data_IF_630024158748
#
_entry.id   IF_630024158748
#
_cell.length_a   1.000
_cell.length_b   1.000
_cell.length_c   1.000
_cell.angle_alpha   90.00
_cell.angle_beta   90.00
_cell.angle_gamma   90.00
#
_symmetry.space_group_name_H-M   'P 1'
#
loop_
_entity.id
_entity.type
_entity.pdbx_description
1 polymer ?
#
# COMPACT_ATOMS: atom_id res chain seq x y z
N UNK A 1 34.17 4.96 -14.19
CA UNK A 1 32.62 4.15 -14.41
C UNK A 1 32.99 3.26 -15.57
N UNK A 2 32.36 1.53 -14.28
CA UNK A 2 32.76 0.52 -15.61
C UNK A 2 31.39 0.48 -16.11
N UNK A 3 31.96 -0.15 -17.62
CA UNK A 3 31.37 -0.57 -18.80
C UNK A 3 30.49 -1.73 -19.05
N UNK A 4 29.12 -2.13 -18.53
CA UNK A 4 28.94 -3.39 -18.82
C UNK A 4 28.41 -3.44 -20.70
N UNK A 5 29.06 -4.45 -21.31
CA UNK A 5 28.80 -4.78 -22.23
C UNK A 5 28.09 -5.98 -22.96
N UNK A 6 27.61 -6.70 -21.47
CA UNK A 6 26.94 -7.75 -22.11
C UNK A 6 27.01 -8.96 -20.78
N UNK A 7 25.35 -9.22 -20.11
CA UNK A 7 25.06 -10.38 -19.01
C UNK A 7 24.76 -11.53 -19.56
N UNK A 8 24.96 -12.14 -19.58
CA UNK A 8 24.79 -13.57 -19.62
C UNK A 8 24.17 -14.52 -18.25
N UNK A 9 23.45 -15.19 -17.86
CA UNK A 9 22.44 -15.59 -17.34
C UNK A 9 22.32 -17.04 -17.59
N UNK A 10 22.82 -17.96 -16.71
CA UNK A 10 23.05 -19.51 -17.26
C UNK A 10 21.69 -20.04 -15.72
N UNK A 11 20.42 -20.97 -16.12
CA UNK A 11 19.83 -21.34 -15.26
C UNK A 11 20.70 -22.24 -14.33
N UNK A 12 20.32 -22.12 -13.29
CA UNK A 12 20.13 -23.32 -12.12
C UNK A 12 19.71 -23.70 -11.81
N UNK A 13 19.35 -25.45 -12.29
CA UNK A 13 18.34 -26.15 -11.36
C UNK A 13 18.28 -25.97 -9.93
N UNK A 14 16.87 -25.91 -9.32
CA UNK A 14 16.55 -26.02 -7.75
C UNK A 14 17.34 -27.29 -7.31
N UNK A 15 18.40 -27.47 -6.23
CA UNK A 15 18.70 -28.25 -5.56
C UNK A 15 17.93 -28.11 -4.28
N UNK A 16 17.07 -28.44 -3.59
CA UNK A 16 16.33 -28.15 -2.39
C UNK A 16 17.52 -28.89 -1.41
N UNK A 17 18.90 -29.31 -1.49
CA UNK A 17 19.76 -29.60 -0.59
C UNK A 17 20.47 -28.42 -0.45
N UNK A 18 20.85 -27.25 -0.63
CA UNK A 18 21.59 -26.39 -0.87
C UNK A 18 20.90 -25.38 -0.35
N UNK A 19 21.42 -24.63 1.17
CA UNK A 19 21.34 -23.84 2.21
C UNK A 19 20.57 -22.43 1.72
N UNK A 20 21.35 -22.11 0.30
CA UNK A 20 20.60 -20.79 -0.13
C UNK A 20 19.91 -21.29 -1.89
N UNK A 21 18.64 -20.35 -1.72
CA UNK A 21 17.72 -21.17 -3.30
C UNK A 21 18.87 -19.76 -4.45
N UNK A 22 19.70 -20.73 -4.76
CA UNK A 22 20.29 -20.44 -5.66
C UNK A 22 19.40 -20.19 -6.77
N UNK A 23 18.85 -19.35 -7.78
CA UNK A 23 17.94 -19.01 -8.94
C UNK A 23 18.28 -18.51 -9.95
N UNK A 24 19.54 -18.39 -10.12
CA UNK A 24 20.31 -17.47 -11.07
C UNK A 24 22.11 -17.53 -11.23
N UNK A 25 22.73 -18.21 -12.39
CA UNK A 25 24.26 -17.35 -11.90
C UNK A 25 24.07 -16.66 -13.50
N UNK A 26 25.12 -15.26 -13.17
CA UNK A 26 25.65 -14.13 -14.22
C UNK A 26 26.87 -14.53 -14.80
N UNK A 27 27.14 -14.33 -16.07
CA UNK A 27 28.13 -13.98 -16.48
C UNK A 27 28.16 -12.76 -16.89
N UNK A 28 29.24 -11.54 -16.73
CA UNK A 28 29.14 -10.37 -16.90
C UNK A 28 30.52 -9.87 -17.78
N UNK A 29 30.33 -9.72 -18.59
CA UNK A 29 31.24 -9.05 -20.09
C UNK A 29 31.33 -7.40 -19.63
N UNK A 30 32.65 -7.00 -19.26
CA UNK A 30 32.84 -5.44 -19.63
C UNK A 30 33.80 -5.09 -20.68
N UNK A 31 33.19 -3.76 -21.32
CA UNK A 31 34.17 -3.83 -22.19
C UNK A 31 35.43 -2.91 -21.79
N UNK A 32 35.29 -2.42 -20.59
CA UNK A 32 36.59 -1.70 -19.63
C UNK A 32 37.20 -2.47 -18.40
N UNK A 33 36.72 -4.26 -18.08
CA UNK A 33 37.48 -4.59 -16.89
C UNK A 33 37.21 -6.01 -17.29
N UNK A 34 37.79 -7.15 -16.90
CA UNK A 34 38.16 -7.88 -16.78
C UNK A 34 36.44 -8.92 -16.55
N UNK A 35 35.92 -10.05 -17.98
CA UNK A 35 34.41 -10.48 -17.34
C UNK A 35 34.60 -11.23 -15.81
N UNK A 36 33.46 -11.33 -15.13
CA UNK A 36 33.23 -12.01 -13.86
C UNK A 36 32.12 -13.17 -14.23
N UNK A 37 32.64 -13.94 -14.32
CA UNK A 37 32.11 -15.44 -14.77
C UNK A 37 31.51 -16.30 -13.16
N UNK A 38 30.18 -16.66 -13.11
CA UNK A 38 29.99 -17.41 -11.60
C UNK A 38 28.98 -16.21 -11.45
N UNK A 39 28.83 -15.27 -11.13
CA UNK A 39 28.45 -14.42 -10.25
C UNK A 39 26.78 -14.99 -9.48
N UNK A 40 26.65 -15.92 -8.36
CA UNK A 40 25.40 -16.53 -8.28
C UNK A 40 24.34 -15.61 -7.27
N UNK A 41 23.40 -15.63 -8.30
CA UNK A 41 22.35 -14.90 -7.40
C UNK A 41 21.00 -15.71 -6.80
N UNK A 42 21.31 -15.28 -5.32
CA UNK A 42 20.01 -16.20 -4.41
C UNK A 42 19.50 -15.12 -3.92
N UNK A 43 18.25 -16.23 -3.20
CA UNK A 43 17.65 -15.52 -1.96
C UNK A 43 17.50 -16.25 -0.50
N UNK A 44 17.30 -15.67 0.40
CA UNK A 44 17.38 -16.22 1.98
C UNK A 44 16.49 -15.74 2.72
N UNK A 45 16.53 -16.60 3.85
CA UNK A 45 15.70 -16.42 5.00
C UNK A 45 16.41 -15.33 5.50
N UNK A 46 16.02 -14.20 5.95
CA UNK A 46 16.87 -13.35 7.05
C UNK A 46 16.48 -14.09 8.33
N UNK A 47 18.29 -13.72 8.82
CA UNK A 47 18.22 -13.78 10.20
C UNK A 47 19.03 -13.42 11.05
N UNK A 48 19.28 -12.05 10.12
CA UNK A 48 19.74 -10.90 11.02
C UNK A 48 19.58 -9.68 10.90
N UNK A 49 19.71 -8.48 11.48
CA UNK A 49 19.60 -6.87 11.48
C UNK A 49 20.56 -6.43 10.32
N UNK A 50 21.89 -7.27 10.40
CA UNK A 50 23.36 -6.65 9.07
C UNK A 50 22.42 -6.68 7.63
N UNK A 51 22.62 -5.32 7.08
CA UNK A 51 22.48 -4.92 5.97
C UNK A 51 23.69 -5.69 4.71
N UNK A 52 25.03 -6.69 5.54
CA UNK A 52 25.93 -7.59 5.12
C UNK A 52 25.26 -9.16 5.68
N UNK A 53 25.66 -10.27 4.52
CA UNK A 53 25.73 -11.55 5.08
C UNK A 53 27.17 -11.72 5.91
N UNK A 54 27.28 -12.68 6.04
CA UNK A 54 28.44 -13.33 7.23
C UNK A 54 29.43 -13.34 6.36
N UNK A 55 29.01 -13.63 4.95
CA UNK A 55 30.13 -13.41 3.47
C UNK A 55 30.43 -12.45 2.91
N UNK A 56 29.61 -11.02 3.42
CA UNK A 56 30.00 -9.40 3.10
C UNK A 56 29.19 -9.09 1.90
N UNK A 57 28.52 -10.36 1.21
CA UNK A 57 27.19 -9.93 0.40
C UNK A 57 26.12 -8.63 0.61
N UNK A 58 25.81 -7.82 0.19
CA UNK A 58 24.99 -7.15 0.50
C UNK A 58 22.97 -7.86 0.45
N UNK A 59 22.89 -7.40 1.27
CA UNK A 59 20.96 -7.81 1.47
C UNK A 59 20.54 -7.07 0.44
N UNK A 60 19.29 -6.98 0.03
CA UNK A 60 18.46 -6.78 -0.32
C UNK A 60 17.02 -7.35 -0.26
N UNK A 61 16.55 -6.57 0.39
CA UNK A 61 15.24 -6.60 1.38
C UNK A 61 13.97 -6.39 0.41
N UNK A 62 13.31 -7.20 0.18
CA UNK A 62 11.98 -7.07 -1.05
C UNK A 62 10.99 -6.44 -0.39
N UNK A 63 11.03 -6.10 0.95
CA UNK A 63 10.14 -5.46 1.75
C UNK A 63 10.64 -5.06 2.48
N UNK A 64 11.05 -3.49 2.65
CA UNK A 64 12.06 -2.98 3.69
C UNK A 64 11.42 -2.77 5.13
N UNK A 65 10.01 -3.03 5.35
CA UNK A 65 8.73 -3.29 6.26
C UNK A 65 8.80 -4.37 6.61
N UNK A 66 8.89 -5.55 5.86
CA UNK A 66 8.94 -7.27 6.18
C UNK A 66 10.53 -7.79 5.74
N UNK A 67 11.36 -7.56 6.49
CA UNK A 67 12.71 -7.94 6.35
C UNK A 67 12.76 -9.48 6.46
N UNK A 68 11.84 -10.60 6.31
CA UNK A 68 11.94 -11.83 6.34
C UNK A 68 12.75 -12.44 5.34
N UNK A 69 12.58 -11.67 4.08
CA UNK A 69 13.61 -12.63 3.29
C UNK A 69 14.54 -11.68 2.41
N UNK A 70 15.53 -11.68 2.03
CA UNK A 70 16.75 -11.12 1.13
C UNK A 70 16.79 -12.04 -0.17
N UNK A 71 17.36 -11.08 -1.01
CA UNK A 71 18.18 -11.47 -2.40
C UNK A 71 19.95 -10.43 -2.08
N UNK A 72 20.30 -11.72 -2.76
CA UNK A 72 21.79 -11.20 -2.58
C UNK A 72 22.74 -11.50 -4.28
N UNK A 73 24.01 -11.38 -4.54
CA UNK A 73 24.67 -11.77 -5.28
C UNK A 73 26.04 -12.13 -4.84
N UNK A 74 25.87 -13.02 -4.87
CA UNK A 74 27.76 -13.84 -4.54
C UNK A 74 28.33 -13.37 -5.88
N UNK A 75 29.47 -12.75 -5.27
CA UNK A 75 30.66 -12.60 -6.58
C UNK A 75 31.80 -13.57 -6.20
N UNK A 76 32.49 -14.31 -7.40
CA UNK A 76 33.37 -14.83 -7.09
C UNK A 76 34.56 -14.02 -6.31
N UNK A 77 35.19 -14.84 -5.57
CA UNK A 77 36.48 -14.46 -4.62
C UNK A 77 37.72 -13.52 -5.07
N UNK A 78 37.63 -13.74 -6.87
CA UNK A 78 39.24 -13.34 -7.08
C UNK A 78 38.79 -11.79 -7.80
N UNK A 79 37.40 -11.40 -7.46
CA UNK A 79 37.25 -10.02 -8.27
C UNK A 79 37.48 -9.06 -7.74
N UNK A 80 38.19 -8.00 -8.34
CA UNK A 80 38.81 -6.81 -7.92
C UNK A 80 37.63 -5.39 -7.59
N UNK A 81 35.94 -5.95 -7.41
CA UNK A 81 35.56 -4.50 -7.17
C UNK A 81 35.51 -3.94 -5.99
N UNK A 82 35.30 -3.08 -5.67
CA UNK A 82 35.41 -2.09 -4.69
C UNK A 82 33.61 -2.59 -4.06
N UNK A 83 33.25 -2.26 -2.25
CA UNK A 83 32.05 -2.51 -1.94
C UNK A 83 31.29 -2.06 -2.61
N UNK A 84 31.49 -0.70 -2.73
CA UNK A 84 30.22 -0.14 -3.47
C UNK A 84 29.70 -0.42 -4.89
N UNK A 85 31.13 -0.60 -5.46
CA UNK A 85 30.85 -1.50 -6.95
C UNK A 85 29.95 -2.62 -6.78
N UNK A 86 30.34 -3.34 -5.70
CA UNK A 86 29.46 -4.76 -5.55
C UNK A 86 28.21 -4.49 -5.40
N UNK A 87 27.72 -3.86 -4.33
CA UNK A 87 26.32 -3.26 -3.87
C UNK A 87 25.74 -3.03 -5.60
N UNK A 88 26.08 -1.96 -6.19
CA UNK A 88 25.31 -1.68 -7.53
C UNK A 88 25.26 -2.70 -8.45
N UNK A 89 26.31 -2.96 -8.54
CA UNK A 89 26.30 -4.75 -9.68
C UNK A 89 25.31 -5.80 -9.09
N UNK A 90 25.26 -5.83 -7.72
CA UNK A 90 24.81 -6.80 -7.39
C UNK A 90 22.90 -6.05 -7.55
N UNK A 91 22.62 -4.97 -7.24
CA UNK A 91 21.27 -4.46 -7.80
C UNK A 91 21.18 -4.44 -9.39
N UNK A 92 21.81 -4.14 -9.68
CA UNK A 92 21.94 -4.17 -11.23
C UNK A 92 21.70 -5.59 -12.04
N UNK A 93 22.44 -6.81 -11.24
CA UNK A 93 22.64 -8.12 -12.10
C UNK A 93 20.91 -8.45 -11.35
N UNK A 94 20.60 -8.30 -10.12
CA UNK A 94 18.89 -8.28 -9.55
C UNK A 94 18.19 -7.91 -9.95
N UNK A 95 18.29 -6.57 -10.66
CA UNK A 95 17.17 -5.90 -11.38
C UNK A 95 16.93 -6.57 -12.57
N UNK A 96 17.46 -6.44 -13.35
CA UNK A 96 18.01 -7.17 -14.54
C UNK A 96 17.24 -8.72 -14.53
N UNK A 97 17.43 -9.75 -13.58
CA UNK A 97 16.63 -11.31 -13.50
C UNK A 97 15.62 -11.01 -12.16
N UNK A 98 15.62 -10.34 -11.59
CA UNK A 98 14.35 -10.10 -10.75
C UNK A 98 12.93 -9.46 -10.73
N UNK A 99 13.11 -8.32 -12.26
CA UNK A 99 12.11 -8.03 -13.31
C UNK A 99 11.68 -9.07 -13.71
N UNK A 100 12.52 -10.47 -13.48
CA UNK A 100 11.59 -11.37 -14.54
C UNK A 100 11.17 -12.51 -13.06
N UNK A 101 10.62 -11.88 -11.86
CA UNK A 101 9.60 -12.54 -10.93
C UNK A 101 8.25 -12.26 -11.22
N UNK A 102 7.05 -12.62 -10.64
CA UNK A 102 6.03 -12.65 -11.10
C UNK A 102 4.99 -11.74 -10.68
N UNK A 103 5.81 -10.40 -12.04
CA UNK A 103 4.43 -8.86 -11.57
C UNK A 103 3.98 -8.97 -12.41
N UNK A 104 2.30 -9.67 -12.63
CA UNK A 104 1.07 -7.88 -12.58
C UNK A 104 1.73 -7.10 -11.27
N UNK A 105 2.40 -6.08 -11.75
CA UNK A 105 2.01 -5.06 -10.97
C UNK A 105 0.06 -4.89 -11.20
N UNK A 106 -0.80 -4.26 -10.33
CA UNK A 106 -1.59 -4.15 -10.52
C UNK A 106 -1.68 -2.93 -11.64
N UNK A 107 -0.89 -2.31 -12.50
CA UNK A 107 -0.61 -1.91 -13.89
C UNK A 107 -2.14 -2.56 -14.21
N UNK A 108 -3.20 -1.80 -14.06
CA UNK A 108 -4.32 -2.40 -15.23
C UNK A 108 -4.40 -3.17 -16.39
N UNK A 109 -5.08 -3.98 -16.59
CA UNK A 109 -5.24 -4.76 -18.15
C UNK A 109 -6.19 -4.13 -18.91
N UNK A 110 -6.64 -3.32 -18.17
CA UNK A 110 -7.26 -1.79 -18.96
C UNK A 110 -6.28 -1.11 -19.96
N UNK A 111 -5.34 -0.70 -20.04
CA UNK A 111 -4.43 -0.32 -20.53
C UNK A 111 -4.33 -0.73 -22.01
N UNK A 112 -4.93 -1.73 -22.26
CA UNK A 112 -5.35 -1.87 -24.25
C UNK A 112 -6.38 -0.85 -24.77
N UNK A 113 -6.86 0.39 -24.08
CA UNK A 113 -7.19 1.37 -24.92
C UNK A 113 -7.24 2.89 -24.72
N UNK A 114 -6.59 3.30 -26.21
CA UNK A 114 -6.24 4.67 -26.99
C UNK A 114 -6.85 5.38 -26.69
N UNK A 115 -7.47 5.67 -24.84
CA UNK A 115 -7.97 7.14 -24.61
C UNK A 115 -6.94 8.04 -24.25
N UNK A 116 -6.47 9.37 -24.74
CA UNK A 116 -5.78 10.19 -24.10
C UNK A 116 -6.39 11.15 -23.40
N UNK A 117 -6.04 11.15 -22.00
CA UNK A 117 -6.89 12.23 -21.69
C UNK A 117 -6.90 13.60 -22.32
N UNK A 118 -5.60 14.31 -22.74
CA UNK A 118 -5.13 15.71 -23.06
C UNK A 118 -5.88 15.54 -24.59
N UNK A 119 -5.90 14.92 -25.64
CA UNK A 119 -5.98 14.69 -27.09
C UNK A 119 -7.76 14.77 -27.04
N UNK A 120 -8.55 13.69 -26.04
CA UNK A 120 -9.81 13.72 -26.00
C UNK A 120 -9.97 15.02 -25.65
N UNK A 121 -10.15 15.33 -24.14
CA UNK A 121 -10.14 17.17 -23.51
C UNK A 121 -10.18 18.14 -24.54
N UNK A 122 -9.42 17.94 -25.47
CA UNK A 122 -9.06 18.93 -26.47
C UNK A 122 -10.06 19.03 -27.44
N UNK A 123 -10.64 17.96 -27.32
CA UNK A 123 -11.75 17.57 -28.45
C UNK A 123 -13.49 18.20 -28.11
N UNK A 124 -13.01 18.50 -26.28
CA UNK A 124 -14.35 18.61 -25.96
C UNK A 124 -14.23 20.32 -25.74
N UNK A 125 -15.48 21.13 -26.92
CA UNK A 125 -15.69 22.27 -27.17
C UNK A 125 -16.21 23.03 -25.19
N UNK A 126 -15.44 22.98 -24.53
CA UNK A 126 -15.72 23.31 -23.26
C UNK A 126 -16.59 24.82 -22.96
N UNK A 127 -17.32 24.94 -22.31
CA UNK A 127 -18.21 26.23 -22.37
C UNK A 127 -17.52 27.40 -21.02
N UNK A 128 -17.19 28.57 -21.69
CA UNK A 128 -16.35 29.39 -20.57
C UNK A 128 -16.74 29.84 -19.61
N UNK A 129 -18.15 29.36 -18.89
CA UNK A 129 -18.84 29.14 -17.72
C UNK A 129 -19.16 28.03 -17.04
N UNK A 130 -18.31 27.10 -17.81
CA UNK A 130 -18.87 25.99 -17.47
C UNK A 130 -17.93 25.47 -15.80
N UNK A 131 -19.04 25.01 -15.02
CA UNK A 131 -18.35 24.37 -13.29
C UNK A 131 -18.62 23.11 -13.61
N UNK A 132 -17.57 22.36 -13.40
CA UNK A 132 -17.21 20.92 -12.79
C UNK A 132 -18.25 20.15 -12.05
N UNK A 133 -18.56 21.50 -11.25
CA UNK A 133 -19.43 21.00 -10.16
C UNK A 133 -21.04 20.67 -10.91
N UNK A 134 -21.13 21.25 -12.02
CA UNK A 134 -22.84 21.70 -12.38
C UNK A 134 -23.33 20.52 -12.85
N UNK A 135 -22.47 19.25 -12.90
CA UNK A 135 -23.21 17.77 -13.16
C UNK A 135 -22.39 16.92 -11.71
N UNK A 136 -23.47 16.39 -11.53
CA UNK A 136 -23.53 15.95 -10.22
C UNK A 136 -22.81 14.55 -10.35
N UNK A 137 -22.15 14.01 -9.35
CA UNK A 137 -21.15 12.75 -9.25
C UNK A 137 -21.75 11.16 -9.50
N UNK A 138 -23.04 11.43 -8.63
CA UNK A 138 -23.79 9.94 -9.26
C UNK A 138 -24.38 10.27 -10.62
N UNK A 139 -24.33 11.25 -11.71
CA UNK A 139 -24.11 10.94 -13.00
C UNK A 139 -23.18 9.71 -13.86
N UNK A 140 -23.66 9.00 -14.49
CA UNK A 140 -22.82 8.05 -15.27
C UNK A 140 -22.24 8.52 -16.83
N UNK A 141 -21.84 7.53 -17.87
CA UNK A 141 -21.17 8.71 -18.54
C UNK A 141 -22.88 7.41 -19.74
N UNK A 142 -23.71 7.00 -19.13
CA UNK A 142 -25.36 6.51 -19.99
C UNK A 142 -26.26 7.87 -18.77
N UNK A 143 -26.55 8.41 -19.35
CA UNK A 143 -27.50 9.09 -18.51
C UNK A 143 -28.85 9.37 -19.78
N UNK A 144 -29.99 9.30 -18.31
CA UNK A 144 -31.35 8.94 -18.89
C UNK A 144 -31.78 10.38 -18.97
N UNK A 145 -32.74 10.25 -19.53
CA UNK A 145 -33.99 11.37 -20.38
C UNK A 145 -34.02 12.14 -18.90
N UNK A 146 -34.22 11.72 -17.66
CA UNK A 146 -34.76 12.67 -16.55
C UNK A 146 -33.96 13.51 -16.27
N UNK A 147 -32.73 13.08 -15.81
CA UNK A 147 -31.26 13.63 -15.47
C UNK A 147 -31.10 14.57 -16.67
N UNK A 148 -30.74 14.15 -17.61
CA UNK A 148 -30.49 14.78 -18.78
C UNK A 148 -31.35 16.67 -18.69
N UNK A 149 -32.83 16.38 -18.53
CA UNK A 149 -33.55 17.19 -18.84
C UNK A 149 -33.48 18.11 -17.60
N UNK A 150 -33.20 17.38 -16.38
CA UNK A 150 -33.00 18.08 -14.80
C UNK A 150 -31.23 18.96 -15.24
N UNK A 151 -30.09 18.76 -15.83
CA UNK A 151 -29.06 18.91 -16.04
C UNK A 151 -29.33 20.02 -16.95
N UNK A 152 -30.21 20.03 -17.65
CA UNK A 152 -30.06 21.66 -19.32
C UNK A 152 -31.26 22.52 -18.55
N UNK A 153 -31.97 22.32 -17.30
CA UNK A 153 -32.78 23.41 -16.74
C UNK A 153 -31.99 23.74 -15.76
N UNK A 154 -30.76 23.06 -15.50
CA UNK A 154 -29.90 23.62 -14.22
C UNK A 154 -28.66 24.38 -14.96
N UNK A 155 -28.45 23.91 -16.17
CA UNK A 155 -27.32 24.45 -16.99
C UNK A 155 -27.49 25.45 -18.39
N UNK A 156 -28.51 26.26 -18.46
CA UNK A 156 -29.41 26.37 -19.82
C UNK A 156 -28.32 26.75 -21.28
N UNK A 157 -27.41 27.32 -20.52
CA UNK A 157 -26.09 27.47 -21.31
C UNK A 157 -25.09 26.21 -22.24
N UNK A 158 -25.34 24.99 -21.55
CA UNK A 158 -24.78 23.90 -22.39
C UNK A 158 -26.12 23.05 -22.74
N UNK A 159 -24.66 22.42 -23.93
CA UNK A 159 -25.56 21.66 -25.12
C UNK A 159 -25.74 20.15 -24.57
N UNK A 160 -26.78 19.43 -24.88
CA UNK A 160 -26.99 18.08 -24.84
C UNK A 160 -25.72 17.20 -24.75
N UNK A 161 -25.23 17.46 -26.36
CA UNK A 161 -24.08 16.76 -26.56
C UNK A 161 -22.86 16.50 -25.86
N UNK A 162 -22.47 18.07 -25.21
CA UNK A 162 -21.36 18.49 -24.94
C UNK A 162 -21.32 17.61 -23.17
N UNK A 163 -22.82 17.63 -22.70
CA UNK A 163 -23.17 16.62 -21.16
C UNK A 163 -22.38 15.51 -21.81
N UNK A 164 -23.05 14.90 -22.45
CA UNK A 164 -22.75 13.83 -23.12
C UNK A 164 -21.20 13.06 -23.24
N UNK A 165 -20.79 14.38 -24.11
CA UNK A 165 -19.17 14.06 -24.39
C UNK A 165 -18.28 14.38 -22.71
N UNK A 166 -18.65 15.22 -22.13
CA UNK A 166 -17.83 15.53 -21.30
C UNK A 166 -18.14 14.53 -19.88
N UNK A 167 -19.64 14.15 -20.02
CA UNK A 167 -19.63 12.80 -18.93
C UNK A 167 -19.11 11.43 -19.25
N UNK A 168 -18.94 11.24 -20.43
CA UNK A 168 -17.71 10.42 -21.11
C UNK A 168 -16.09 10.17 -20.94
N UNK A 169 -16.06 11.61 -21.21
CA UNK A 169 -14.69 11.78 -20.98
C UNK A 169 -14.58 11.74 -19.16
N UNK A 170 -15.05 12.32 -18.46
CA UNK A 170 -15.05 11.94 -17.00
C UNK A 170 -15.05 10.86 -16.60
N UNK A 171 -15.67 10.14 -17.41
CA UNK A 171 -15.76 8.50 -17.49
C UNK A 171 -14.80 7.19 -17.36
N UNK A 172 -14.22 7.94 -18.38
CA UNK A 172 -12.56 7.24 -18.96
C UNK A 172 -11.54 7.57 -18.03
N UNK A 173 -11.37 8.96 -17.49
CA UNK A 173 -10.59 9.83 -16.87
C UNK A 173 -10.38 8.93 -15.30
N UNK A 174 -11.16 8.98 -14.47
CA UNK A 174 -10.97 8.23 -13.36
C UNK A 174 -11.13 6.68 -13.35
N UNK A 175 -11.16 6.10 -15.07
CA UNK A 175 -10.59 4.59 -15.12
C UNK A 175 -9.34 4.01 -14.96
N UNK A 176 -8.32 5.47 -15.31
CA UNK A 176 -6.73 5.57 -15.77
C UNK A 176 -6.41 5.77 -13.98
N UNK A 177 -5.01 5.03 -13.70
CA UNK A 177 -4.29 5.23 -12.28
C UNK A 177 -4.05 6.81 -11.85
N UNK A 178 -4.87 6.95 -10.42
CA UNK A 178 -4.78 8.31 -9.65
C UNK A 178 -3.29 9.49 -10.22
N UNK A 179 -2.33 8.75 -10.73
CA UNK A 179 -1.28 9.30 -11.10
C UNK A 179 -0.75 9.69 -12.40
N UNK A 180 -1.87 9.35 -13.26
CA UNK A 180 -2.16 9.29 -14.98
C UNK A 180 -2.86 10.25 -15.27
N UNK A 181 -4.11 11.10 -14.02
CA UNK A 181 -4.94 11.63 -14.29
C UNK A 181 -4.75 13.05 -13.16
N UNK A 182 -4.18 13.15 -12.29
CA UNK A 182 -3.46 14.16 -11.58
C UNK A 182 -3.50 15.19 -12.46
N UNK A 183 -3.24 15.24 -13.49
CA UNK A 183 -3.25 16.97 -14.33
C UNK A 183 -4.16 17.70 -14.63
N UNK A 184 -5.53 16.83 -14.51
CA UNK A 184 -7.00 16.81 -15.23
C UNK A 184 -7.37 16.81 -14.09
N UNK A 185 -7.31 17.13 -12.65
CA UNK A 185 -8.17 17.24 -11.64
C UNK A 185 -9.00 18.96 -11.77
N UNK A 186 -8.12 20.13 -12.27
CA UNK A 186 -8.79 20.71 -12.73
C UNK A 186 -10.26 21.31 -13.56
N UNK A 187 -10.36 19.92 -14.19
CA UNK A 187 -11.31 19.78 -15.45
C UNK A 187 -12.25 18.37 -14.86
N UNK A 188 -12.07 17.89 -13.92
CA UNK A 188 -13.13 17.08 -12.94
C UNK A 188 -13.59 17.22 -11.48
N UNK A 189 -14.74 17.42 -11.08
CA UNK A 189 -15.58 17.67 -10.30
C UNK A 189 -14.70 16.32 -8.94
N UNK A 190 -13.94 16.77 -8.21
CA UNK A 190 -13.51 15.40 -6.76
C UNK A 190 -14.27 14.59 -6.75
N UNK A 191 -15.33 15.02 -6.35
CA UNK A 191 -16.51 14.46 -5.86
C UNK A 191 -16.99 13.27 -6.67
N UNK A 192 -16.98 13.66 -8.03
CA UNK A 192 -16.89 12.24 -9.13
C UNK A 192 -15.99 10.92 -9.06
N UNK A 193 -14.40 11.86 -8.69
CA UNK A 193 -13.44 11.18 -8.14
C UNK A 193 -13.33 10.13 -7.06
N UNK A 194 -14.20 10.54 -6.44
CA UNK A 194 -14.15 9.69 -4.82
C UNK A 194 -15.41 9.23 -5.32
N UNK A 195 -16.20 9.05 -5.93
CA UNK A 195 -17.81 8.08 -6.13
C UNK A 195 -17.34 7.02 -7.19
N UNK A 196 -16.33 7.44 -8.24
CA UNK A 196 -16.08 6.20 -9.18
C UNK A 196 -14.94 5.43 -9.29
N UNK A 197 -13.84 6.30 -8.94
CA UNK A 197 -12.37 5.76 -8.89
C UNK A 197 -12.12 4.94 -7.85
N UNK A 198 -11.84 3.74 -8.23
CA UNK A 198 -11.74 2.14 -7.48
C UNK A 198 -10.36 2.38 -7.07
N UNK A 199 -9.66 2.89 -7.73
CA UNK A 199 -7.88 3.06 -7.32
C UNK A 199 -7.91 3.43 -6.87
N UNK A 200 -8.61 4.55 -5.38
CA UNK A 200 -7.86 5.75 -4.73
C UNK A 200 -7.35 4.90 -3.55
N UNK A 201 -6.01 4.86 -3.08
CA UNK A 201 -5.50 4.98 -1.75
C UNK A 201 -5.98 5.69 -0.70
N UNK A 202 -5.88 5.22 0.41
CA UNK A 202 -5.85 6.68 1.68
C UNK A 202 -5.20 7.03 1.93
N UNK A 203 -3.81 6.78 1.65
CA UNK A 203 -2.72 8.27 1.57
C UNK A 203 -2.93 9.11 0.05
N UNK A 204 -3.37 8.75 -1.12
CA UNK A 204 -3.88 9.95 -2.21
C UNK A 204 -4.89 10.34 -1.52
N UNK A 205 -5.96 10.00 -0.82
CA UNK A 205 -7.26 11.00 -0.46
C UNK A 205 -6.84 11.63 0.78
N UNK A 206 -5.78 11.58 1.66
CA UNK A 206 -5.47 11.97 3.01
C UNK A 206 -4.20 13.13 2.54
N UNK A 207 -3.78 13.17 1.15
CA UNK A 207 -3.26 14.03 0.23
C UNK A 207 -4.16 14.87 0.00
N UNK A 208 -4.99 14.97 -0.54
CA UNK A 208 -6.00 15.35 -1.37
C UNK A 208 -7.20 16.02 -0.39
N UNK A 209 -7.12 15.89 1.09
CA UNK A 209 -8.15 15.81 1.89
C UNK A 209 -9.11 16.88 1.56
N UNK A 210 -8.48 18.50 1.40
CA UNK A 210 -9.60 19.34 1.40
C UNK A 210 -10.46 19.32 -0.14
N UNK A 211 -10.05 18.56 -0.91
CA UNK A 211 -11.07 17.49 -2.10
C UNK A 211 -11.71 16.91 -1.75
N UNK A 212 -11.80 16.29 -0.62
CA UNK A 212 -12.53 14.84 -0.61
C UNK A 212 -14.21 15.36 -0.42
N UNK A 213 -15.11 14.22 -1.04
CA UNK A 213 -16.11 14.64 -0.49
C UNK A 213 -16.82 13.11 -0.10
N UNK A 214 -16.84 13.37 1.22
CA UNK A 214 -17.38 12.11 2.09
C UNK A 214 -18.19 11.87 1.78
N UNK A 215 -19.73 12.34 1.10
CA UNK A 215 -21.12 12.69 0.50
C UNK A 215 -20.78 11.39 -0.52
N UNK A 216 -19.98 11.88 -1.47
CA UNK A 216 -20.16 10.99 -2.78
C UNK A 216 -18.75 9.35 -2.49
N UNK A 217 -17.67 9.87 -1.05
CA UNK A 217 -17.29 8.56 -1.30
C UNK A 217 -17.46 7.73 -0.24
N UNK A 218 -18.68 7.60 0.54
CA UNK A 218 -19.62 6.55 1.38
C UNK A 218 -20.21 5.82 0.52
N UNK A 219 -19.92 5.64 -1.08
CA UNK A 219 -20.72 4.92 -2.40
C UNK A 219 -19.76 3.94 -3.21
N UNK A 220 -18.39 4.40 -2.75
CA UNK A 220 -17.48 3.91 -3.24
C UNK A 220 -16.92 2.47 -2.73
N UNK A 221 -17.50 1.62 -2.53
CA UNK A 221 -17.55 0.26 -2.01
C UNK A 221 -15.98 -0.57 -2.22
N UNK A 222 -15.18 -0.43 -3.22
CA UNK A 222 -14.26 -0.67 -3.39
C UNK A 222 -13.21 0.30 -2.71
N UNK A 223 -13.06 1.35 -2.70
CA UNK A 223 -11.99 2.02 -1.62
C UNK A 223 -12.45 1.71 -0.81
N UNK A 224 -13.86 1.66 -0.07
CA UNK A 224 -14.00 2.02 1.32
C UNK A 224 -13.60 0.20 2.46
N UNK A 225 -13.98 -0.46 1.35
CA UNK A 225 -13.10 -1.68 2.08
C UNK A 225 -11.80 -1.82 1.96
N UNK A 226 -10.65 -0.84 1.74
CA UNK A 226 -9.27 -0.77 1.94
C UNK A 226 -9.23 0.57 3.08
N UNK A 227 -9.79 0.92 3.22
CA UNK A 227 -9.82 2.12 4.58
C UNK A 227 -9.31 1.28 5.71
N UNK A 228 -8.44 1.99 6.18
CA UNK A 228 -8.18 1.75 7.84
C UNK A 228 -9.48 2.57 8.70
N UNK A 229 -9.53 2.22 9.94
CA UNK A 229 -10.63 2.42 10.78
C UNK A 229 -10.68 3.90 11.33
N UNK A 230 -8.99 4.29 11.10
CA UNK A 230 -9.35 5.81 11.13
C UNK A 230 -9.91 6.90 9.79
N UNK A 231 -9.92 6.08 8.96
CA UNK A 231 -10.28 7.02 7.98
C UNK A 231 -11.55 6.63 7.89
N UNK A 232 -12.18 5.76 8.02
CA UNK A 232 -13.87 5.41 8.00
C UNK A 232 -14.15 6.33 9.20
N UNK A 233 -13.22 5.84 10.83
CA UNK A 233 -14.33 7.22 11.16
C UNK A 233 -14.26 9.09 11.37
N UNK A 234 -13.24 9.31 9.99
CA UNK A 234 -13.06 10.19 9.73
C UNK A 234 -14.31 10.82 9.02
N UNK A 235 -14.53 9.85 7.56
CA UNK A 235 -15.84 9.56 6.97
C UNK A 235 -17.16 9.85 7.85
N UNK A 236 -17.28 9.02 8.82
CA UNK A 236 -18.64 9.20 9.54
C UNK A 236 -18.92 10.44 10.14
N UNK A 237 -17.51 11.00 10.84
CA UNK A 237 -18.08 12.28 11.48
C UNK A 237 -18.06 13.29 10.81
N UNK A 238 -17.12 13.71 9.73
CA UNK A 238 -17.80 14.22 8.35
C UNK A 238 -19.05 14.07 7.58
N UNK A 239 -19.35 13.29 7.60
CA UNK A 239 -20.95 13.26 7.56
C UNK A 239 -22.29 13.61 8.22
N UNK A 240 -21.57 13.41 9.33
CA UNK A 240 -22.56 14.18 11.02
C UNK A 240 -22.06 15.41 10.60
N UNK A 241 -21.30 15.87 10.44
CA UNK A 241 -20.96 17.61 10.84
C UNK A 241 -21.64 17.95 9.43
N UNK A 242 -21.45 18.00 8.58
CA UNK A 242 -22.13 18.05 7.22
C UNK A 242 -23.98 18.11 7.33
N UNK A 243 -24.30 17.23 8.32
CA UNK A 243 -25.70 16.93 8.45
C UNK A 243 -25.73 15.79 6.52
N UNK A 244 -25.07 15.11 6.08
CA UNK A 244 -25.30 14.73 5.22
C UNK A 244 -25.72 12.97 5.52
N UNK A 245 -26.62 12.76 4.32
CA UNK A 245 -27.00 10.99 4.78
C UNK A 245 -26.60 10.34 4.30
N UNK A 246 -26.12 9.24 5.90
CA UNK A 246 -25.01 8.09 5.95
C UNK A 246 -26.04 7.21 5.15
N UNK A 247 -25.09 6.24 4.65
CA UNK A 247 -25.07 5.44 3.26
C UNK A 247 -26.18 4.10 4.30
N UNK A 248 -27.28 3.81 3.81
CA UNK A 248 -28.36 2.86 4.42
C UNK A 248 -27.42 1.17 4.78
N UNK A 249 -26.80 1.46 3.76
CA UNK A 249 -25.59 0.19 4.14
C UNK A 249 -24.87 -0.70 5.48
N UNK A 250 -24.44 0.30 6.04
CA UNK A 250 -23.87 0.76 7.44
C UNK A 250 -24.07 1.81 8.20
N UNK A 251 -25.08 2.46 7.95
CA UNK A 251 -25.81 3.31 9.08
C UNK A 251 -26.77 3.12 10.22
N UNK A 252 -26.99 1.53 10.45
CA UNK A 252 -27.36 1.21 11.46
C UNK A 252 -26.18 0.42 12.30
N UNK A 253 -25.40 0.23 11.84
CA UNK A 253 -23.77 -0.66 12.54
C UNK A 253 -22.75 -0.44 11.60
N UNK A 254 -22.54 1.38 12.03
CA UNK A 254 -21.23 2.09 11.93
C UNK A 254 -20.00 1.68 12.42
N UNK A 255 -20.06 1.47 13.98
CA UNK A 255 -19.31 0.75 14.88
C UNK A 255 -18.67 -0.60 13.78
N UNK A 256 -19.16 -1.25 13.21
CA UNK A 256 -18.98 -2.36 12.68
C UNK A 256 -18.10 -2.21 11.36
N UNK A 257 -18.57 -1.44 10.51
CA UNK A 257 -18.37 -0.65 9.25
C UNK A 257 -16.82 -0.49 9.98
N UNK A 258 -16.71 0.60 10.82
CA UNK A 258 -15.11 1.28 11.10
C UNK A 258 -14.30 -0.17 11.63
N UNK A 259 -14.60 -1.42 12.42
CA UNK A 259 -13.95 -2.30 13.08
C UNK A 259 -13.70 -3.35 11.87
N UNK A 260 -14.60 -3.85 11.40
CA UNK A 260 -14.42 -4.69 10.45
C UNK A 260 -13.62 -4.42 9.07
N UNK A 261 -12.67 -5.29 8.72
CA UNK A 261 -11.69 -4.60 7.66
C UNK A 261 -12.30 -5.54 6.14
N UNK A 262 -13.29 -6.74 6.34
CA UNK A 262 -13.75 -7.51 6.01
C UNK A 262 -15.21 -7.01 5.39
N UNK A 263 -15.77 -6.33 6.06
CA UNK A 263 -17.16 -5.54 5.88
C UNK A 263 -17.79 -5.24 4.38
N UNK A 264 -16.93 -4.90 3.56
CA UNK A 264 -17.01 -4.70 2.42
C UNK A 264 -16.13 -5.49 1.13
N UNK A 265 -15.46 -6.62 1.57
CA UNK A 265 -14.59 -7.97 1.24
C UNK A 265 -15.54 -8.15 -0.05
N UNK A 266 -16.30 -8.14 -0.28
CA UNK A 266 -17.17 -9.19 -1.22
C UNK A 266 -17.11 -8.07 -2.47
N UNK A 267 -16.70 -6.67 -2.33
CA UNK A 267 -16.87 -5.18 -3.45
C UNK A 267 -15.23 -5.52 -3.72
N UNK A 268 -14.62 -6.17 -3.01
CA UNK A 268 -13.25 -6.07 -3.41
C UNK A 268 -12.78 -6.61 -4.79
N UNK A 269 -13.18 -6.52 -5.97
CA UNK A 269 -13.29 -6.67 -6.89
C UNK A 269 -12.13 -5.89 -7.68
N UNK A 270 -11.16 -7.16 -7.83
CA UNK A 270 -9.71 -6.44 -8.74
C UNK A 270 -9.74 -7.92 -9.58
N UNK A 271 -10.34 -7.77 -10.74
CA UNK A 271 -10.59 -8.16 -12.06
C UNK A 271 -9.01 -8.12 -12.71
N UNK A 272 -8.22 -9.06 -12.73
CA UNK A 272 -7.13 -9.70 -13.26
C UNK A 272 -7.31 -10.85 -13.97
N UNK A 273 -6.89 -10.42 -15.92
CA UNK A 273 -6.31 -10.97 -16.21
C UNK A 273 -6.22 -10.82 -17.45
N UNK A 274 -5.37 -11.37 -18.43
CA UNK A 274 -5.59 -11.51 -20.01
C UNK A 274 -5.04 -10.31 -21.43
N UNK A 275 -3.57 -10.64 -21.01
CA UNK A 275 -3.11 -9.97 -22.86
C UNK A 275 -2.78 -8.65 -23.44
N UNK A 276 -1.65 -8.04 -23.11
CA UNK A 276 -0.64 -7.97 -24.01
C UNK A 276 0.53 -6.72 -24.41
N UNK A 277 1.74 -6.92 -24.58
CA UNK A 277 2.47 -5.96 -23.83
C UNK A 277 2.46 -4.75 -24.89
N UNK A 278 2.83 -3.70 -24.17
CA UNK A 278 3.87 -2.27 -24.73
C UNK A 278 4.24 -1.83 -24.29
N UNK A 279 5.95 -0.35 -25.04
CA UNK A 279 6.81 -0.63 -24.31
C UNK A 279 6.53 0.74 -23.39
N UNK A 280 7.30 0.63 -21.84
CA UNK A 280 6.94 1.39 -20.80
C UNK A 280 8.33 2.47 -21.30
N UNK A 281 8.07 3.91 -21.01
CA UNK A 281 9.37 4.89 -21.06
C UNK A 281 9.84 4.13 -19.94
N UNK A 282 10.89 4.03 -19.25
CA UNK A 282 11.57 3.57 -18.22
C UNK A 282 12.17 4.66 -17.58
N UNK A 283 12.34 5.15 -16.51
CA UNK A 283 13.09 6.72 -15.74
C UNK A 283 14.13 6.01 -15.59
N UNK A 284 14.98 6.78 -16.01
CA UNK A 284 16.54 6.38 -16.28
C UNK A 284 16.79 6.48 -14.71
N UNK A 285 17.31 5.43 -14.55
CA UNK A 285 17.94 5.49 -13.08
C UNK A 285 19.24 5.92 -13.25
N UNK A 286 20.20 7.06 -12.68
CA UNK A 286 21.23 7.66 -13.16
C UNK A 286 22.31 6.71 -11.88
N UNK A 287 23.18 5.94 -12.68
CA UNK A 287 23.85 5.04 -11.94
C UNK A 287 25.63 5.73 -11.90
N UNK A 288 26.00 5.46 -10.60
CA UNK A 288 26.87 6.30 -10.03
C UNK A 288 28.63 5.48 -10.77
N UNK A 289 28.70 3.95 -10.55
CA UNK A 289 29.60 3.26 -10.68
C UNK A 289 29.67 2.38 -12.10
N UNK A 290 28.55 2.41 -12.67
CA UNK A 290 28.36 1.54 -13.98
C UNK A 290 28.07 2.61 -15.10
N UNK A 291 28.34 2.38 -16.56
CA UNK A 291 27.30 2.67 -17.47
C UNK A 291 26.68 1.63 -18.03
N UNK A 292 25.67 1.46 -18.36
CA UNK A 292 24.73 0.66 -19.18
C UNK A 292 23.93 0.63 -19.87
N UNK A 293 24.08 0.35 -21.38
CA UNK A 293 23.54 0.53 -22.39
C UNK A 293 22.66 -1.12 -22.57
N UNK A 294 21.32 -0.23 -22.13
CA UNK A 294 20.42 -1.38 -22.57
C UNK A 294 19.70 -1.67 -23.79
N UNK A 295 20.12 -1.08 -24.92
CA UNK A 295 20.28 -1.69 -25.92
C UNK A 295 18.49 -1.39 -26.65
N UNK A 296 18.66 -1.72 -27.99
CA UNK A 296 16.96 -1.26 -28.39
C UNK A 296 16.19 -2.25 -28.32
N UNK A 297 16.20 -3.77 -27.89
CA UNK A 297 15.58 -4.92 -27.44
C UNK A 297 15.59 -5.38 -26.23
N UNK A 298 14.56 -4.83 -25.59
CA UNK A 298 14.46 -5.67 -24.24
C UNK A 298 14.00 -7.40 -24.36
N UNK A 299 14.63 -7.89 -23.78
CA UNK A 299 14.80 -9.76 -23.98
C UNK A 299 13.12 -9.86 -24.35
N UNK A 300 12.51 -10.28 -25.67
CA UNK A 300 11.24 -10.90 -26.20
C UNK A 300 11.56 -11.95 -25.66
N UNK A 301 10.89 -13.04 -24.59
CA UNK A 301 10.12 -14.23 -24.27
C UNK A 301 11.40 -14.26 -23.03
N UNK A 302 11.29 -13.95 -21.82
CA UNK A 302 11.40 -14.40 -20.50
C UNK A 302 10.47 -15.66 -19.78
N UNK A 303 10.00 -15.88 -20.40
CA UNK A 303 8.67 -16.82 -20.06
C UNK A 303 9.25 -17.76 -19.12
N UNK A 304 10.05 -17.67 -17.88
CA UNK A 304 9.82 -18.49 -16.48
C UNK A 304 9.38 -17.58 -15.28
N UNK A 305 8.55 -17.34 -15.14
CA UNK A 305 7.86 -16.99 -14.14
C UNK A 305 8.18 -17.38 -12.82
N UNK A 306 9.26 -17.42 -11.89
CA UNK A 306 9.57 -17.57 -10.60
C UNK A 306 8.69 -17.46 -9.73
N UNK A 307 6.83 -17.87 -9.61
CA UNK A 307 5.82 -17.69 -8.78
C UNK A 307 6.69 -17.49 -7.37
N UNK A 308 6.32 -16.18 -6.66
CA UNK A 308 6.08 -15.89 -5.10
C UNK A 308 7.19 -15.26 -4.50
N UNK A 309 8.19 -14.71 -5.98
CA UNK A 309 9.43 -13.46 -5.85
C UNK A 309 8.88 -12.47 -6.27
N UNK A 310 8.72 -11.65 -4.81
CA UNK A 310 9.01 -10.23 -6.06
C UNK A 310 10.12 -9.38 -6.50
N UNK A 311 9.88 -8.62 -7.26
CA UNK A 311 10.91 -7.87 -8.00
C UNK A 311 11.41 -5.95 -7.63
N UNK A 312 12.51 -6.28 -7.68
CA UNK A 312 13.60 -5.09 -7.12
C UNK A 312 12.67 -3.41 -7.66
N UNK A 313 11.90 -4.12 -8.69
CA UNK A 313 11.44 -2.76 -9.63
C UNK A 313 10.09 -2.56 -8.72
N UNK A 314 9.11 -3.79 -8.24
CA UNK A 314 8.06 -3.52 -6.79
C UNK A 314 8.55 -2.70 -5.62
N UNK A 315 9.79 -2.54 -5.43
CA UNK A 315 10.12 -1.64 -4.16
C UNK A 315 9.99 -0.19 -4.53
N UNK A 316 9.84 0.25 -5.55
CA UNK A 316 9.62 1.65 -6.45
C UNK A 316 8.27 1.70 -6.54
N UNK A 317 6.96 0.76 -6.22
CA UNK A 317 5.58 0.97 -5.99
C UNK A 317 4.71 0.32 -4.87
N UNK A 318 3.61 0.94 -4.51
CA UNK A 318 3.32 0.19 -3.65
C UNK A 318 2.38 -0.87 -4.63
N UNK A 319 1.45 -1.80 -3.92
CA UNK A 319 0.83 -2.94 -4.57
C UNK A 319 -0.80 -2.34 -5.08
N UNK A 320 -0.66 -1.16 -5.27
CA UNK A 320 -1.93 -0.30 -6.18
C UNK A 320 -1.28 0.18 -7.16
N UNK A 321 0.10 0.34 -7.49
CA UNK A 321 0.91 0.93 -8.29
C UNK A 321 1.51 2.26 -8.28
N UNK A 322 1.38 2.86 -7.23
CA UNK A 322 1.46 4.12 -7.19
C UNK A 322 3.42 3.94 -6.25
N UNK A 323 4.23 5.05 -6.86
CA UNK A 323 5.44 4.99 -6.75
C UNK A 323 5.89 5.43 -5.22
N UNK A 324 6.66 4.86 -4.42
CA UNK A 324 6.90 5.24 -3.02
C UNK A 324 7.91 6.24 -2.87
N UNK A 325 7.56 7.11 -2.32
CA UNK A 325 8.30 8.49 -2.06
C UNK A 325 9.69 8.51 -1.67
N UNK A 326 10.42 8.87 -2.33
CA UNK A 326 12.02 8.95 -1.42
C UNK A 326 12.18 10.10 -0.08
N UNK A 327 12.65 9.72 0.40
CA UNK A 327 12.73 10.67 1.82
C UNK A 327 12.36 12.48 1.66
N UNK A 328 13.08 12.52 0.59
CA UNK A 328 13.49 14.40 0.12
C UNK A 328 12.09 14.73 -0.34
N UNK A 329 11.07 13.58 -1.01
CA UNK A 329 9.39 14.03 -1.55
C UNK A 329 8.52 14.13 -0.01
N UNK A 330 8.92 12.82 0.56
CA UNK A 330 8.18 12.24 1.97
C UNK A 330 8.38 13.65 2.61
N UNK A 331 9.71 14.25 3.14
CA UNK A 331 9.49 15.02 3.84
C UNK A 331 8.85 16.67 3.20
N UNK A 332 8.75 16.81 1.76
CA UNK A 332 8.45 17.91 1.54
C UNK A 332 7.09 18.04 1.76
N UNK A 333 6.55 16.85 1.39
CA UNK A 333 4.85 16.71 1.45
C UNK A 333 4.41 16.61 2.72
N UNK A 334 5.08 16.16 4.02
CA UNK A 334 4.68 16.39 5.57
C UNK A 334 4.83 16.97 6.16
N UNK A 335 6.03 18.21 5.63
CA UNK A 335 5.67 19.71 6.32
C UNK A 335 4.78 20.53 5.89
N UNK A 336 4.12 20.11 4.97
CA UNK A 336 2.70 21.12 4.47
C UNK A 336 1.34 20.31 5.20
N UNK A 337 1.32 18.78 5.88
CA UNK A 337 -0.18 18.62 5.76
C UNK A 337 -0.26 19.59 7.03
N UNK A 338 -2.00 19.41 7.32
CA UNK A 338 -2.51 19.78 8.10
C UNK A 338 -2.41 19.01 9.19
N UNK A 339 -2.92 19.33 10.37
CA UNK A 339 -2.96 18.59 11.53
C UNK A 339 -3.75 17.06 11.33
N UNK A 340 -4.97 17.44 10.77
CA UNK A 340 -6.21 16.35 10.64
C UNK A 340 -4.98 15.77 9.42
N UNK A 341 -4.48 15.76 8.25
CA UNK A 341 -4.08 14.85 7.71
C UNK A 341 -2.79 14.00 8.13
N UNK A 342 -1.62 14.67 9.39
CA UNK A 342 -0.55 14.12 10.07
C UNK A 342 -1.32 13.35 10.91
N UNK A 343 -2.67 13.71 11.46
CA UNK A 343 -3.84 12.50 12.20
C UNK A 343 -3.44 10.96 11.86
N UNK A 344 -4.28 11.60 10.11
CA UNK A 344 -4.87 10.61 9.63
C UNK A 344 -3.74 9.52 9.26
N UNK A 345 -2.72 10.48 8.59
CA UNK A 345 -1.49 9.57 8.33
C UNK A 345 -1.19 8.89 9.44
N UNK A 346 -0.77 9.49 10.43
CA UNK A 346 -0.42 8.44 11.40
C UNK A 346 -0.69 6.97 11.81
N UNK A 347 -2.05 6.87 11.79
CA UNK A 347 -2.63 5.70 11.62
C UNK A 347 -2.29 4.44 10.27
N UNK A 348 -1.87 4.90 9.08
CA UNK A 348 -1.59 4.25 8.21
C UNK A 348 0.34 4.33 7.86
N UNK A 349 0.93 5.55 8.26
CA UNK A 349 2.50 5.24 8.16
C UNK A 349 3.02 3.99 8.33
N UNK A 350 3.77 3.68 7.54
CA UNK A 350 4.54 2.04 7.85
C UNK A 350 5.93 2.76 8.77
N UNK A 351 6.28 1.89 9.35
CA UNK A 351 7.77 1.89 10.30
C UNK A 351 8.90 2.78 10.42
N UNK A 352 9.26 3.13 9.42
CA UNK A 352 10.66 3.90 8.97
C UNK A 352 9.78 5.28 8.42
N UNK A 353 8.61 5.52 8.37
CA UNK A 353 7.97 7.12 8.46
C UNK A 353 7.51 7.12 9.47
N UNK A 354 7.24 6.33 10.53
CA UNK A 354 6.82 6.48 12.03
C UNK A 354 8.36 7.24 13.07
N UNK A 355 9.20 6.35 12.76
CA UNK A 355 10.66 6.55 13.17
C UNK A 355 11.08 7.74 12.67
N UNK A 356 11.33 8.07 11.60
CA UNK A 356 11.94 9.32 10.84
C UNK A 356 10.36 10.68 12.00
N UNK A 357 9.33 10.41 11.83
CA UNK A 357 8.93 11.66 11.94
C UNK A 357 8.13 11.78 13.51
N UNK A 358 8.45 10.74 13.91
CA UNK A 358 8.37 10.40 15.75
C UNK A 358 7.86 11.70 16.38
N UNK A 359 8.94 12.50 16.17
CA UNK A 359 8.19 14.31 16.99
C UNK A 359 7.67 15.00 16.49
N UNK A 360 6.82 14.53 15.26
CA UNK A 360 5.55 14.64 14.60
C UNK A 360 4.74 14.61 14.44
N UNK A 361 4.18 13.06 14.85
CA UNK A 361 3.30 12.56 14.14
C UNK A 361 2.17 12.95 15.34
N UNK A 362 0.93 12.21 15.33
CA UNK A 362 -0.03 12.03 16.13
C UNK A 362 0.01 10.74 16.80
N UNK A 363 0.97 10.29 18.19
CA UNK A 363 1.23 9.32 18.43
C UNK A 363 -0.35 8.32 18.92
N UNK A 364 -1.29 9.20 19.52
CA UNK A 364 -2.47 8.54 19.75
C UNK A 364 -3.19 8.48 18.63
N UNK A 365 -3.30 8.79 17.76
CA UNK A 365 -3.82 7.95 16.05
C UNK A 365 -2.94 6.80 16.07
N UNK A 366 -1.49 7.25 16.25
CA UNK A 366 -0.63 6.12 15.07
C UNK A 366 -0.68 4.81 16.36
N UNK A 367 -0.80 4.46 17.95
CA UNK A 367 -1.24 3.32 18.68
C UNK A 367 -2.47 2.97 18.61
N UNK A 368 -3.65 4.25 18.90
CA UNK A 368 -4.91 3.36 18.06
C UNK A 368 -4.92 2.41 17.11
N UNK A 369 -4.43 3.24 15.81
CA UNK A 369 -5.42 2.66 14.12
C UNK A 369 -3.75 1.63 13.58
N UNK A 370 -2.65 1.92 14.11
CA UNK A 370 -1.46 1.53 13.20
C UNK A 370 -1.41 -0.06 13.37
N UNK A 371 -2.06 -0.78 11.67
CA UNK A 371 -1.37 -2.45 12.23
C UNK A 371 0.07 -2.44 12.14
N UNK A 372 0.73 -1.81 11.39
CA UNK A 372 2.16 -1.80 11.70
C UNK A 372 2.91 -1.82 12.88
N UNK A 373 2.74 -1.26 13.88
CA UNK A 373 3.72 -1.55 15.14
C UNK A 373 3.86 -2.89 15.69
N UNK A 374 4.88 -2.91 15.76
CA UNK A 374 5.21 -4.11 16.20
C UNK A 374 5.99 -3.94 17.49
N UNK A 375 6.09 -5.63 17.78
CA UNK A 375 6.71 -5.14 19.75
C UNK A 375 8.13 -4.49 19.68
N UNK A 376 9.00 -4.90 18.69
CA UNK A 376 10.21 -4.42 18.65
C UNK A 376 10.49 -2.97 18.42
N UNK A 377 9.23 -2.34 17.22
CA UNK A 377 9.33 -0.76 17.26
C UNK A 377 8.84 -0.38 18.06
N UNK A 378 7.56 -0.53 19.00
CA UNK A 378 6.84 -0.30 20.19
C UNK A 378 8.10 -0.30 21.23
N UNK A 379 8.84 -1.21 21.76
CA UNK A 379 10.11 -1.19 22.47
C UNK A 379 10.96 -0.35 22.49
N UNK A 380 11.39 -0.10 20.97
CA UNK A 380 12.33 1.36 20.68
C UNK A 380 11.36 2.51 20.79
N UNK A 381 10.19 2.89 20.79
CA UNK A 381 9.87 3.87 21.09
C UNK A 381 9.02 4.36 22.06
N UNK A 382 9.04 3.72 23.52
CA UNK A 382 8.48 3.54 24.50
C UNK A 382 7.68 5.04 25.07
N UNK A 383 8.55 5.85 24.68
CA UNK A 383 8.90 7.15 25.47
C UNK A 383 7.34 8.21 24.73
N UNK A 384 7.57 7.70 23.60
CA UNK A 384 6.14 8.06 23.05
C UNK A 384 4.90 7.46 23.01
N UNK A 385 4.59 5.80 23.54
CA UNK A 385 3.36 5.39 22.81
C UNK A 385 2.41 5.84 23.73
N UNK A 386 1.41 5.86 23.72
CA UNK A 386 0.10 6.59 24.28
C UNK A 386 -0.52 5.02 24.92
N UNK A 387 0.20 4.26 25.81
CA UNK A 387 -0.95 3.33 25.91
C UNK A 387 -2.25 3.14 26.28
N UNK A 388 -3.02 3.96 26.99
CA UNK A 388 -4.56 4.15 26.52
C UNK A 388 -5.41 4.10 24.92
N UNK A 389 -4.10 4.47 23.98
CA UNK A 389 -4.85 4.54 22.57
C UNK A 389 -4.81 3.12 22.20
N UNK A 390 -3.01 2.52 22.51
CA UNK A 390 -3.21 0.97 22.36
C UNK A 390 -3.57 0.25 22.72
N UNK A 391 -4.69 0.80 23.74
CA UNK A 391 -5.55 -0.68 24.38
C UNK A 391 -6.63 -0.63 23.43
N UNK A 392 -7.16 0.52 22.92
CA UNK A 392 -8.21 0.25 21.84
C UNK A 392 -7.41 -0.43 20.26
N UNK A 393 -6.48 -0.28 20.05
CA UNK A 393 -5.58 -0.99 19.10
C UNK A 393 -6.44 -2.46 18.62
N UNK A 394 -6.72 -3.01 17.56
CA UNK A 394 -7.55 -3.72 17.07
C UNK A 394 -7.20 -4.58 15.84
N UNK A 395 -5.50 -3.93 15.26
CA UNK A 395 -4.68 -4.50 14.31
C UNK A 395 -3.42 -5.16 14.39
N UNK A 396 -2.91 -4.07 15.40
CA UNK A 396 -1.73 -4.98 15.85
C UNK A 396 -1.01 -6.10 16.44
N UNK A 397 -0.16 -6.80 15.74
CA UNK A 397 -0.07 -8.41 16.79
C UNK A 397 0.72 -8.11 17.66
N UNK A 398 0.42 -8.26 18.83
CA UNK A 398 1.64 -8.42 20.11
C UNK A 398 1.81 -9.62 20.88
N UNK A 399 2.84 -10.63 20.75
CA UNK A 399 2.98 -11.27 22.06
C UNK A 399 2.48 -11.09 23.28
N UNK A 400 2.37 -12.50 23.78
CA UNK A 400 1.95 -12.72 25.64
C UNK A 400 2.79 -11.66 26.41
N UNK A 401 4.26 -12.12 25.93
CA UNK A 401 5.34 -11.50 26.74
C UNK A 401 5.60 -10.08 26.77
N UNK A 402 4.88 -9.56 25.84
CA UNK A 402 4.83 -7.85 25.56
C UNK A 402 4.21 -7.53 26.21
N UNK A 403 2.88 -8.30 25.88
CA UNK A 403 1.46 -7.45 27.05
C UNK A 403 1.33 -7.99 28.14
N UNK A 404 2.15 -8.98 29.20
CA UNK A 404 2.57 -9.42 30.37
C UNK A 404 3.62 -8.27 30.68
N UNK A 405 4.58 -8.24 30.12
CA UNK A 405 5.24 -6.56 30.17
C UNK A 405 5.03 -5.50 31.06
N UNK A 406 4.06 -5.10 29.80
CA UNK A 406 3.52 -3.89 29.75
C UNK A 406 2.12 -3.26 30.26
N UNK A 407 1.61 -4.50 30.54
CA UNK A 407 0.18 -4.59 31.45
C UNK A 407 -0.24 -3.73 32.37
N UNK A 408 0.55 -3.11 33.38
CA UNK A 408 0.52 -2.18 34.10
C UNK A 408 0.13 -0.51 33.75
N UNK A 409 0.67 -0.52 32.44
CA UNK A 409 0.19 0.73 31.79
C UNK A 409 -0.85 0.96 30.76
N UNK A 410 -1.43 -0.11 30.47
CA UNK A 410 -3.19 -0.02 30.03
C UNK A 410 -4.05 0.31 31.16
N UNK A 411 -5.21 1.30 30.53
CA UNK A 411 -5.91 1.44 31.22
C UNK A 411 -6.90 0.24 32.06
N UNK A 412 -6.84 0.09 32.75
CA UNK A 412 -8.06 -0.80 33.17
C UNK A 412 -9.24 -0.37 33.94
N UNK A 413 -9.46 0.15 34.02
CA UNK A 413 -10.93 0.94 34.60
C UNK A 413 -12.01 0.54 33.54
N UNK A 414 -11.67 -0.15 32.04
CA UNK A 414 -12.68 -0.46 31.35
C UNK A 414 -11.82 -1.63 30.46
N UNK A 415 -12.37 -2.82 29.76
CA UNK A 415 -12.27 -3.49 29.02
C UNK A 415 -10.81 -2.68 27.90
N UNK A 416 -9.81 -3.95 27.94
CA UNK A 416 -8.54 -3.08 27.26
C UNK A 416 -8.74 -4.17 26.04
N UNK A 417 -9.57 -4.21 24.86
CA UNK A 417 -9.57 -4.21 23.64
C UNK A 417 -7.85 -5.42 22.68
N UNK A 418 -6.95 -5.02 23.01
CA UNK A 418 -5.75 -5.53 22.80
C UNK A 418 -4.98 -6.63 23.28
N UNK A 419 -5.75 -6.47 24.62
CA UNK A 419 -5.26 -7.78 25.85
C UNK A 419 -6.41 -8.88 25.36
N UNK A 420 -7.98 -8.31 25.31
CA UNK A 420 -8.62 -10.00 25.22
C UNK A 420 -8.68 -10.57 23.91
N UNK A 421 -8.04 -9.45 22.48
CA UNK A 421 -7.66 -10.26 21.29
C UNK A 421 -6.53 -11.05 21.73
N UNK A 422 -5.27 -11.40 22.72
CA UNK A 422 -4.55 -11.98 22.69
C UNK A 422 -4.68 -12.85 23.94
N UNK A 423 -5.83 -13.11 24.57
CA UNK A 423 -5.89 -13.10 25.84
C UNK A 423 -5.72 -14.99 25.78
N UNK A 424 -4.66 -15.48 26.43
CA UNK A 424 -4.86 -17.16 26.92
C UNK A 424 -5.29 -17.27 28.66
N UNK A 425 -5.18 -18.61 28.51
CA UNK A 425 -5.68 -19.09 30.03
C UNK A 425 -4.54 -18.74 31.02
N UNK A 426 -3.36 -18.36 31.05
CA UNK A 426 -2.30 -18.47 31.61
C UNK A 426 -2.15 -17.08 31.99
N UNK A 427 -2.51 -15.85 30.55
CA UNK A 427 -2.15 -14.58 30.89
C UNK A 427 -3.55 -13.91 32.38
N UNK A 428 -5.07 -14.77 31.66
CA UNK A 428 -6.20 -14.74 32.63
C UNK A 428 -6.01 -14.92 33.97
N UNK A 429 -5.69 -16.10 34.34
CA UNK A 429 -5.70 -17.06 35.18
C UNK A 429 -4.60 -16.05 36.27
N UNK A 430 -3.19 -15.52 35.84
CA UNK A 430 -2.75 -14.71 36.22
C UNK A 430 -2.65 -13.43 36.75
N UNK A 431 -3.53 -12.42 35.43
CA UNK A 431 -4.09 -11.59 35.46
C UNK A 431 -5.67 -10.99 36.40
N UNK A 432 -6.80 -12.02 36.51
CA UNK A 432 -8.13 -11.70 36.60
C UNK A 432 -8.20 -10.72 37.39
N UNK A 433 -7.86 -10.18 38.11
CA UNK A 433 -8.10 -9.05 39.20
C UNK A 433 -7.98 -7.66 38.31
N UNK A 434 -7.34 -7.44 37.00
CA UNK A 434 -6.44 -6.82 36.04
C UNK A 434 -7.93 -6.73 34.93
N UNK A 435 -7.66 -7.79 34.06
CA UNK A 435 -8.37 -7.60 33.21
C UNK A 435 -10.20 -8.03 32.99
N UNK A 436 -10.67 -7.07 32.55
CA UNK A 436 -12.46 -7.09 32.46
C UNK A 436 -12.76 -7.30 31.48
N UNK A 437 -13.56 -9.06 31.62
CA UNK A 437 -13.89 -9.56 30.24
C UNK A 437 -14.71 -10.02 30.49
N UNK A 438 -16.12 -10.20 30.07
CA UNK A 438 -17.34 -11.05 30.18
C UNK A 438 -17.60 -11.97 28.69
N UNK A 439 -18.36 -12.79 28.70
CA UNK A 439 -18.65 -13.92 27.83
C UNK A 439 -19.04 -12.99 26.44
N UNK A 440 -20.07 -12.04 26.95
CA UNK A 440 -20.44 -11.14 25.59
C UNK A 440 -19.18 -10.67 24.69
N UNK A 441 -18.19 -10.06 25.68
CA UNK A 441 -17.44 -9.12 24.65
C UNK A 441 -16.08 -10.40 24.43
N UNK A 442 -16.13 -11.21 24.84
CA UNK A 442 -15.16 -12.48 24.59
C UNK A 442 -15.35 -13.29 23.51
N UNK A 443 -16.85 -13.16 23.51
CA UNK A 443 -17.44 -13.58 22.56
C UNK A 443 -17.20 -12.40 21.09
N UNK A 444 -16.88 -11.30 21.08
CA UNK A 444 -16.65 -10.29 19.91
C UNK A 444 -15.65 -10.52 19.58
N UNK A 445 -14.34 -11.04 20.24
CA UNK A 445 -13.38 -11.58 19.79
C UNK A 445 -13.16 -13.03 19.53
N UNK A 446 -13.52 -13.53 19.34
CA UNK A 446 -14.06 -15.20 18.65
C UNK A 446 -12.70 -15.61 17.69
N UNK A 447 -12.64 -14.95 17.29
CA UNK A 447 -11.84 -15.10 15.72
C UNK A 447 -10.34 -14.69 15.93
N UNK A 448 -10.06 -13.70 17.09
CA UNK A 448 -8.79 -13.28 17.31
C UNK A 448 -8.60 -14.54 18.13
N UNK A 449 -9.07 -14.59 19.23
CA UNK A 449 -8.78 -15.50 20.09
C UNK A 449 -8.44 -17.36 19.63
N UNK A 450 -9.70 -17.57 18.54
CA UNK A 450 -9.51 -18.78 18.40
C UNK A 450 -10.35 -19.89 19.26
N UNK A 451 -10.89 -20.71 18.50
CA UNK A 451 -11.87 -21.91 19.03
C UNK A 451 -11.32 -22.04 20.36
N UNK A 452 -9.82 -23.38 20.71
CA UNK A 452 -9.47 -23.57 21.58
C UNK A 452 -9.18 -23.19 22.80
N UNK A 453 -8.71 -21.66 22.47
CA UNK A 453 -8.30 -21.22 23.96
C UNK A 453 -9.18 -19.95 24.16
N UNK A 454 -10.82 -19.44 23.03
CA UNK A 454 -11.97 -19.40 23.54
C UNK A 454 -12.90 -20.29 24.47
N UNK A 455 -13.20 -21.64 23.97
CA UNK A 455 -14.00 -22.39 25.36
C UNK A 455 -13.18 -22.75 26.59
N UNK A 456 -11.59 -22.34 26.55
CA UNK A 456 -11.06 -22.31 28.24
C UNK A 456 -11.59 -21.49 28.80
N UNK A 457 -11.59 -20.30 28.02
CA UNK A 457 -11.60 -18.95 28.77
C UNK A 457 -13.28 -18.79 29.40
N UNK A 458 -13.98 -19.06 27.96
CA UNK A 458 -15.68 -19.36 28.58
C UNK A 458 -15.84 -20.14 29.54
N UNK A 459 -15.41 -21.45 29.75
CA UNK A 459 -15.26 -22.12 31.21
C UNK A 459 -14.93 -21.67 32.59
N UNK A 460 -13.48 -20.78 32.51
CA UNK A 460 -13.17 -20.16 33.65
C UNK A 460 -13.89 -18.89 33.76
N UNK A 461 -15.10 -17.65 33.07
CA UNK A 461 -15.87 -16.98 33.10
C UNK A 461 -16.90 -17.46 33.38
N UNK A 462 -17.34 -18.77 33.22
CA UNK A 462 -18.76 -19.71 33.62
C UNK A 462 -18.34 -19.95 35.29
N UNK A 463 -17.35 -20.02 35.74
CA UNK A 463 -17.35 -20.49 36.61
C UNK A 463 -16.80 -18.80 38.21
#
# INVERSE_FOLDING_TARGET
MLKIKKIDFIKTVYDDSLSHNIFSIANIQFSNYPPINGALLYWKKNTSQSDFTPEGDYKFFYDMANITYYASVKFPKNIKLTRDQRQELAYILLDERGSIGTYSLKTHPSRKRKFSPRKALEKLSIPENFDVKSIPSYVGPIIDEIDMNQLLEWNPSISKKFIHDYCFWRYNLVKLHPSEFEAFLPYVDFAYVCYACDQLTEQYLIEHLELVDVASLQYNYPVLSRLSASFKTYIVNELKKQNAKINKHFEEEIQLFIEDETYFSEYSTIHLLDDEEMEEEEEIVDYQFFEFDRGQYKWPGSEHMIKGIPSFASQIYDDMGYRKRTNKEMDEHFAQYTHEQIRLMSAILEPHWLHRYRDKIDWQAACQYNEYLTEEFLAAHLSYINFEALGDNLWCGLSEDFIEKYLKHFNHNKPVPIIIRHLTEELYLNYKDMIKVDSDLLFQYYDAIGDEQYERLQELLSQ
#
